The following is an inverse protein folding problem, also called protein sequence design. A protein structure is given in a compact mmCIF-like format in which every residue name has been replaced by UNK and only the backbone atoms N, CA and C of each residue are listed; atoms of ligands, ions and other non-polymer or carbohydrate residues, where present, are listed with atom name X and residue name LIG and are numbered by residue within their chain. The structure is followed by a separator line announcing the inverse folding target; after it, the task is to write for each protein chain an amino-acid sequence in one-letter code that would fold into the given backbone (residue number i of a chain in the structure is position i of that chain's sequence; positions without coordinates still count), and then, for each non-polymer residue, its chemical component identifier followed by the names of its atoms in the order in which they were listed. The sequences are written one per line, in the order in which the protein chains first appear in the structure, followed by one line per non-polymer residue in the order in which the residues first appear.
data_IF_401027280636
#
_entry.id   IF_401027280636
#
_cell.length_a   1.000
_cell.length_b   1.000
_cell.length_c   1.000
_cell.angle_alpha   90.00
_cell.angle_beta   90.00
_cell.angle_gamma   90.00
#
_symmetry.space_group_name_H-M   'P 1'
#
loop_
_entity.id
_entity.type
_entity.pdbx_description
1 polymer ?
#
# COMPACT_ATOMS: atom_id res chain seq x y z
N UNK A 1 -12.03 2.66 -7.23
CA UNK A 1 -11.01 3.71 -6.05
C UNK A 1 -11.18 2.73 -4.58
N UNK A 2 -10.19 2.70 -4.07
CA UNK A 2 -10.66 2.44 -2.23
C UNK A 2 -10.79 3.71 -1.62
N UNK A 3 -10.67 3.34 -0.61
CA UNK A 3 -11.14 3.84 1.16
C UNK A 3 -10.40 3.73 1.85
N UNK A 4 -11.05 4.13 2.89
CA UNK A 4 -10.66 4.00 4.52
C UNK A 4 -8.84 4.20 5.00
N UNK A 5 -8.36 3.03 4.33
CA UNK A 5 -6.42 2.67 5.00
C UNK A 5 -5.77 3.04 3.22
N UNK A 6 -6.60 3.73 1.88
CA UNK A 6 -5.67 4.36 1.07
C UNK A 6 -6.56 5.58 0.83
N UNK A 7 -5.92 6.79 0.38
CA UNK A 7 -6.01 7.67 -0.46
C UNK A 7 -6.79 7.61 -1.41
N UNK A 8 -7.70 8.39 -1.90
CA UNK A 8 -8.71 8.78 -3.27
C UNK A 8 -7.93 9.97 -4.20
N UNK A 9 -8.14 9.46 -5.59
CA UNK A 9 -7.54 10.85 -6.32
C UNK A 9 -8.64 11.94 -6.48
N UNK A 10 -8.29 12.83 -5.33
CA UNK A 10 -9.31 13.83 -5.01
C UNK A 10 -8.74 15.17 -5.38
N UNK A 11 -8.75 16.08 -5.30
CA UNK A 11 -8.04 17.46 -5.79
C UNK A 11 -7.70 18.12 -4.40
N UNK A 12 -8.74 18.00 -3.06
CA UNK A 12 -8.21 18.34 -2.00
C UNK A 12 -7.31 17.38 -1.29
N UNK A 13 -7.19 16.13 -1.33
CA UNK A 13 -6.46 15.37 -0.96
C UNK A 13 -4.99 15.21 -1.65
N UNK A 14 -5.09 15.68 -2.59
CA UNK A 14 -3.46 15.76 -3.57
C UNK A 14 -3.11 17.10 -3.21
N UNK A 15 -4.16 18.49 -2.93
CA UNK A 15 -3.06 19.09 -2.30
C UNK A 15 -2.67 19.46 -1.29
N UNK A 16 -3.15 18.61 -0.51
CA UNK A 16 -2.62 18.64 0.95
C UNK A 16 -0.69 17.94 1.03
N UNK A 17 -0.19 17.66 0.23
CA UNK A 17 0.95 17.32 0.70
C UNK A 17 1.78 17.31 -1.28
N UNK A 18 2.95 17.16 -1.22
CA UNK A 18 3.99 17.51 -2.00
C UNK A 18 3.60 16.38 -3.31
N UNK A 19 3.44 16.51 -4.31
CA UNK A 19 3.28 15.70 -5.65
C UNK A 19 4.59 15.11 -6.20
N UNK A 20 5.29 13.91 -5.91
CA UNK A 20 6.43 14.38 -7.31
C UNK A 20 5.95 13.71 -8.66
N UNK A 21 6.34 13.69 -9.87
CA UNK A 21 6.19 13.12 -11.29
C UNK A 21 7.50 13.13 -12.13
N UNK A 22 7.25 12.25 -12.83
CA UNK A 22 8.01 11.36 -13.25
C UNK A 22 7.17 11.81 -15.12
N UNK A 23 8.22 12.23 -15.21
CA UNK A 23 7.73 12.98 -16.82
C UNK A 23 9.59 12.72 -17.53
N UNK A 24 8.74 12.34 -19.24
CA UNK A 24 9.07 12.36 -20.26
C UNK A 24 9.38 13.60 -21.05
N UNK A 25 9.90 14.18 -22.17
CA UNK A 25 10.10 15.07 -23.01
C UNK A 25 8.70 15.46 -23.67
N UNK A 26 7.76 14.22 -23.51
CA UNK A 26 6.16 14.93 -24.00
C UNK A 26 5.04 14.87 -23.20
N UNK A 27 5.77 14.52 -21.81
CA UNK A 27 3.95 14.14 -21.22
C UNK A 27 4.71 13.93 -19.21
N UNK A 28 3.77 13.61 -18.54
CA UNK A 28 3.41 12.52 -16.96
C UNK A 28 3.35 11.07 -17.70
N UNK A 29 4.35 10.36 -17.08
CA UNK A 29 4.15 9.34 -17.13
C UNK A 29 3.51 8.33 -15.43
N UNK A 30 4.20 8.85 -14.45
CA UNK A 30 4.12 8.62 -13.26
C UNK A 30 3.61 10.12 -12.36
N UNK A 31 2.67 9.73 -11.03
CA UNK A 31 3.13 9.97 -9.79
C UNK A 31 3.00 9.82 -9.06
N UNK A 32 3.43 10.35 -7.79
CA UNK A 32 3.13 9.70 -6.23
C UNK A 32 2.65 11.04 -5.34
N UNK A 33 1.75 10.73 -4.30
CA UNK A 33 1.83 12.04 -3.03
C UNK A 33 2.87 11.87 -1.79
N UNK A 34 3.20 12.20 -1.30
CA UNK A 34 3.65 11.69 0.09
C UNK A 34 3.04 12.08 0.73
N UNK A 35 3.22 10.90 1.53
CA UNK A 35 2.45 10.80 3.16
C UNK A 35 3.37 10.68 4.52
N UNK A 36 3.66 12.09 5.08
CA UNK A 36 4.70 11.83 6.46
C UNK A 36 3.72 11.56 7.34
N UNK A 37 4.83 10.49 7.89
CA UNK A 37 4.68 9.68 8.91
C UNK A 37 4.64 10.63 10.37
N UNK A 38 6.01 10.64 10.51
CA UNK A 38 6.53 11.40 11.73
C UNK A 38 7.26 12.24 11.17
N UNK A 39 8.01 13.62 12.29
CA UNK A 39 9.10 13.99 11.61
C UNK A 39 10.69 13.05 11.09
N UNK A 40 10.74 11.73 11.36
CA UNK A 40 11.93 11.48 10.75
C UNK A 40 11.77 10.14 9.58
N UNK A 41 10.20 9.85 9.68
CA UNK A 41 9.80 8.65 8.53
C UNK A 41 8.84 9.61 7.88
N UNK A 42 8.73 8.78 6.46
CA UNK A 42 8.26 9.48 5.06
C UNK A 42 7.85 7.96 4.60
N UNK A 43 6.82 8.08 3.69
CA UNK A 43 6.03 7.56 2.62
C UNK A 43 5.15 7.84 1.16
N UNK A 44 4.69 7.09 0.61
CA UNK A 44 3.56 7.71 -0.39
C UNK A 44 2.29 7.31 0.13
N UNK A 45 1.67 7.50 -0.71
CA UNK A 45 0.03 6.49 -0.65
C UNK A 45 -0.69 6.34 -2.18
N UNK A 46 -0.87 7.60 -3.08
CA UNK A 46 -1.13 7.02 -4.16
C UNK A 46 0.22 7.36 -4.75
N UNK A 47 0.51 6.20 -5.87
CA UNK A 47 1.07 5.85 -6.75
C UNK A 47 0.63 5.66 -7.97
N UNK A 48 0.27 6.07 -8.92
CA UNK A 48 0.15 5.75 -10.47
C UNK A 48 0.68 6.13 -11.44
N UNK A 49 0.96 5.07 -12.31
CA UNK A 49 1.49 5.08 -13.99
C UNK A 49 0.62 4.98 -14.97
N UNK A 50 0.92 5.57 -16.54
CA UNK A 50 0.34 5.07 -17.36
C UNK A 50 0.94 3.70 -17.78
N UNK A 51 -0.52 2.58 -18.54
CA UNK A 51 -0.01 1.82 -18.95
C UNK A 51 0.77 1.80 -20.40
N UNK A 52 0.73 2.85 -20.95
CA UNK A 52 1.49 3.24 -21.92
C UNK A 52 3.02 3.39 -22.00
N UNK A 53 3.59 3.21 -20.71
CA UNK A 53 4.87 3.81 -19.91
C UNK A 53 5.84 2.84 -20.57
N UNK A 54 7.10 3.07 -20.71
CA UNK A 54 8.60 3.12 -20.68
C UNK A 54 8.69 1.51 -18.90
N UNK A 55 9.28 0.30 -19.30
CA UNK A 55 9.65 -0.15 -18.34
C UNK A 55 10.17 0.02 -17.08
N UNK A 56 9.78 -0.27 -15.32
CA UNK A 56 10.57 0.20 -14.43
C UNK A 56 10.07 1.72 -14.22
N UNK A 57 9.09 2.45 -15.04
CA UNK A 57 8.87 3.84 -14.64
C UNK A 57 8.53 4.00 -13.16
N UNK A 58 7.55 2.82 -12.15
CA UNK A 58 7.52 2.61 -10.80
C UNK A 58 8.67 2.52 -10.20
N UNK A 59 9.94 1.91 -10.51
CA UNK A 59 11.09 1.26 -9.99
C UNK A 59 11.89 2.80 -9.81
N UNK A 60 11.83 3.09 -10.80
CA UNK A 60 12.50 4.84 -11.19
C UNK A 60 11.82 5.84 -10.06
N UNK A 61 10.50 5.96 -10.48
CA UNK A 61 9.84 6.88 -9.64
C UNK A 61 10.21 6.63 -7.84
N UNK A 62 10.17 5.21 -7.18
CA UNK A 62 10.55 5.08 -6.12
C UNK A 62 11.92 5.27 -5.50
N UNK A 63 12.90 5.13 -6.48
CA UNK A 63 13.94 5.33 -6.12
C UNK A 63 14.40 6.88 -5.51
N UNK A 64 13.49 7.93 -6.80
CA UNK A 64 14.06 8.83 -6.90
C UNK A 64 13.56 9.62 -5.60
N UNK A 65 12.36 9.15 -5.17
CA UNK A 65 11.77 9.98 -3.67
C UNK A 65 12.39 9.43 -2.50
N UNK A 66 12.88 7.77 -2.48
CA UNK A 66 14.07 7.37 -1.28
C UNK A 66 15.21 8.21 -1.23
N UNK A 67 15.73 8.99 -2.55
CA UNK A 67 17.03 9.38 -2.73
C UNK A 67 16.56 10.84 -1.72
N UNK A 68 15.32 11.52 -2.37
CA UNK A 68 14.94 12.74 -2.38
C UNK A 68 14.78 12.81 -0.48
N UNK A 69 14.45 11.22 0.01
CA UNK A 69 13.94 11.57 1.18
C UNK A 69 15.42 11.08 2.27
N UNK A 70 16.22 10.69 1.85
CA UNK A 70 17.58 11.06 2.36
C UNK A 70 18.30 12.20 2.28
N UNK A 71 18.14 12.79 1.41
CA UNK A 71 18.67 14.31 1.22
C UNK A 71 17.94 15.16 2.14
N UNK A 72 16.59 14.66 2.14
CA UNK A 72 15.87 15.85 3.05
C UNK A 72 16.25 15.54 4.72
N UNK A 73 16.91 14.28 4.99
CA UNK A 73 17.44 14.14 6.43
C UNK A 73 16.47 12.62 7.02
N UNK A 74 15.13 12.17 6.26
CA UNK A 74 14.49 11.44 6.45
C UNK A 74 15.02 10.21 7.00
N UNK A 75 15.28 9.75 8.22
CA UNK A 75 15.97 8.20 8.52
C UNK A 75 15.25 6.89 8.23
N UNK A 76 13.99 7.36 7.85
CA UNK A 76 13.08 6.04 7.72
C UNK A 76 12.24 6.73 6.36
N UNK A 77 12.34 5.62 5.45
CA UNK A 77 11.31 5.38 3.78
C UNK A 77 10.00 4.24 4.50
N UNK A 78 9.31 4.31 4.83
CA UNK A 78 8.16 2.82 4.52
C UNK A 78 8.04 3.11 3.29
N UNK A 79 7.92 1.52 2.62
CA UNK A 79 7.34 1.55 1.34
C UNK A 79 5.97 0.75 1.59
N UNK A 80 5.28 0.89 2.55
CA UNK A 80 3.80 0.63 3.06
C UNK A 80 3.83 -1.28 3.06
N UNK A 81 2.46 -1.65 3.56
CA UNK A 81 2.62 -3.03 3.54
C UNK A 81 2.20 -3.93 2.69
N UNK A 82 3.10 -5.31 2.85
CA UNK A 82 2.87 -6.19 1.65
C UNK A 82 2.18 -7.62 2.56
N UNK A 83 0.95 -7.35 2.33
CA UNK A 83 0.14 -8.02 3.52
C UNK A 83 0.16 -9.41 2.85
N UNK A 84 -0.03 -10.45 4.07
CA UNK A 84 0.31 -11.79 4.38
C UNK A 84 0.70 -12.46 3.36
N UNK A 85 2.33 -12.39 2.75
CA UNK A 85 3.12 -12.57 2.19
C UNK A 85 4.12 -13.79 2.65
N UNK A 86 3.94 -14.17 4.25
CA UNK A 86 4.18 -15.36 5.20
C UNK A 86 3.16 -15.97 6.04
N UNK A 87 1.95 -15.61 5.23
CA UNK A 87 0.83 -16.29 5.18
C UNK A 87 0.29 -17.58 4.63
N UNK A 88 1.14 -18.84 5.73
CA UNK A 88 1.35 -19.86 4.72
C UNK A 88 2.45 -20.83 5.55
N UNK A 89 3.94 -19.95 5.68
CA UNK A 89 5.00 -20.69 5.90
C UNK A 89 5.27 -21.26 7.35
N UNK A 90 4.06 -21.46 8.46
CA UNK A 90 4.10 -21.75 9.57
C UNK A 90 3.14 -22.45 9.89
N UNK A 91 2.79 -23.82 10.38
CA UNK A 91 1.96 -24.51 10.67
C UNK A 91 0.86 -24.21 11.56
N UNK A 92 -0.22 -23.51 12.01
CA UNK A 92 -0.52 -23.29 13.02
C UNK A 92 -2.51 -23.46 13.14
N UNK A 93 -2.38 -24.94 13.52
CA UNK A 93 -3.79 -24.96 14.56
C UNK A 93 -4.87 -25.65 13.34
N UNK A 94 -5.20 -26.85 12.76
CA UNK A 94 -6.42 -27.26 11.98
C UNK A 94 -7.56 -26.27 12.21
N UNK A 95 -8.22 -25.74 12.84
CA UNK A 95 -9.79 -24.65 12.70
C UNK A 95 -9.09 -23.32 12.54
N UNK A 96 -8.05 -22.72 12.92
CA UNK A 96 -7.98 -21.56 12.61
C UNK A 96 -7.26 -21.29 10.51
N UNK A 97 -6.81 -22.46 10.09
CA UNK A 97 -6.35 -22.49 8.66
C UNK A 97 -7.29 -22.07 7.79
N UNK A 98 -9.00 -22.62 8.45
CA UNK A 98 -9.91 -21.87 7.01
C UNK A 98 -9.60 -20.73 6.95
N UNK A 99 -10.11 -19.52 7.63
CA UNK A 99 -10.38 -18.45 7.55
C UNK A 99 -9.20 -18.00 7.22
N UNK A 100 -7.95 -17.86 7.67
CA UNK A 100 -6.67 -17.72 7.45
C UNK A 100 -6.48 -17.59 5.85
N UNK A 101 -6.38 -19.10 5.48
CA UNK A 101 -6.60 -19.44 3.77
C UNK A 101 -7.74 -18.82 2.91
N UNK A 102 -8.60 -18.41 3.31
CA UNK A 102 -9.90 -17.70 2.66
C UNK A 102 -9.32 -16.36 2.23
N UNK A 103 -8.95 -15.78 3.78
CA UNK A 103 -8.32 -14.35 3.35
C UNK A 103 -7.05 -14.02 2.85
N UNK A 104 -6.25 -15.05 2.45
CA UNK A 104 -5.19 -15.45 1.81
C UNK A 104 -5.49 -15.48 0.07
N UNK A 105 -6.51 -16.28 0.00
CA UNK A 105 -7.09 -17.00 -1.38
C UNK A 105 -7.66 -15.71 -1.76
N UNK A 106 -8.69 -14.94 -1.20
CA UNK A 106 -9.17 -13.43 -1.44
C UNK A 106 -8.22 -12.31 -1.98
N UNK A 107 -7.58 -12.40 -0.75
CA UNK A 107 -6.23 -11.29 -0.96
C UNK A 107 -5.36 -11.11 -2.04
N UNK A 108 -5.11 -12.51 -2.32
CA UNK A 108 -3.65 -13.01 -3.32
C UNK A 108 -4.43 -12.04 -4.94
N UNK A 109 -6.08 -12.26 -4.81
CA UNK A 109 -6.76 -11.95 -5.52
C UNK A 109 -6.96 -10.58 -6.31
N UNK A 110 -7.08 -9.92 -4.78
CA UNK A 110 -7.15 -8.31 -5.15
C UNK A 110 -5.90 -7.32 -5.29
N UNK A 111 -5.02 -8.06 -4.63
CA UNK A 111 -3.73 -7.15 -4.67
C UNK A 111 -2.34 -7.99 -5.05
N UNK A 112 -2.24 -9.02 -5.17
CA UNK A 112 -1.44 -9.73 -6.20
C UNK A 112 0.01 -9.85 -5.41
N UNK A 113 -0.41 -9.86 -3.89
CA UNK A 113 0.83 -9.77 -2.27
C UNK A 113 2.10 -10.40 -2.98
N UNK A 114 2.18 -11.52 -3.41
CA UNK A 114 3.72 -12.26 -3.43
C UNK A 114 4.20 -11.55 -4.71
N UNK A 115 3.85 -10.88 -5.81
CA UNK A 115 4.52 -9.82 -6.81
C UNK A 115 4.44 -8.81 -5.90
N UNK A 116 3.68 -8.41 -5.04
CA UNK A 116 4.52 -6.92 -4.09
C UNK A 116 5.38 -7.09 -3.28
N UNK A 117 5.34 -8.06 -2.25
CA UNK A 117 6.68 -8.04 -1.72
C UNK A 117 8.13 -8.74 -2.19
N UNK A 118 7.69 -9.20 -3.09
CA UNK A 118 8.96 -9.36 -3.90
C UNK A 118 9.12 -8.20 -4.81
N UNK A 119 8.71 -7.52 -5.22
CA UNK A 119 8.78 -6.17 -5.92
C UNK A 119 9.60 -5.66 -4.89
N UNK A 120 8.68 -5.22 -3.35
CA UNK A 120 9.32 -4.63 -2.34
C UNK A 120 10.90 -4.73 -1.95
N UNK A 121 11.23 -6.21 -1.94
CA UNK A 121 12.37 -6.76 -2.01
C UNK A 121 13.68 -5.98 -2.52
N UNK A 122 13.55 -5.55 -3.63
CA UNK A 122 14.27 -5.52 -4.43
C UNK A 122 14.95 -4.22 -4.18
N UNK A 123 14.29 -3.68 -3.03
CA UNK A 123 14.91 -2.15 -2.20
C UNK A 123 15.95 -2.27 -0.94
N UNK A 124 15.89 -4.04 -0.83
CA UNK A 124 16.35 -4.49 0.58
C UNK A 124 15.64 -3.88 1.77
N UNK A 125 14.61 -3.71 2.10
CA UNK A 125 13.77 -3.12 3.45
C UNK A 125 13.63 -4.03 4.38
N UNK A 126 14.22 -3.54 5.23
CA UNK A 126 13.69 -4.09 6.75
C UNK A 126 12.27 -4.58 7.16
N UNK A 127 12.00 -5.47 7.34
CA UNK A 127 10.68 -6.51 7.25
C UNK A 127 10.01 -6.10 8.52
N UNK A 128 8.66 -5.66 8.97
CA UNK A 128 7.87 -5.58 9.95
C UNK A 128 6.80 -6.33 10.17
N UNK A 129 6.40 -7.13 11.09
CA UNK A 129 5.37 -7.45 11.18
C UNK A 129 3.98 -6.46 11.22
N UNK A 130 2.89 -6.86 11.46
CA UNK A 130 1.71 -5.70 11.69
C UNK A 130 0.76 -6.80 11.76
N UNK A 131 0.02 -6.47 13.23
CA UNK A 131 -0.70 -7.39 13.54
C UNK A 131 -2.52 -6.67 13.88
N UNK A 132 -3.55 -7.45 13.48
CA UNK A 132 -4.81 -7.61 13.73
C UNK A 132 -5.06 -8.02 14.94
N UNK A 133 -5.53 -6.91 16.17
CA UNK A 133 -5.71 -7.23 17.44
C UNK A 133 -7.72 -7.48 17.70
N UNK A 134 -8.28 -8.21 17.81
CA UNK A 134 -9.27 -8.61 18.14
C UNK A 134 -9.61 -9.70 19.53
N UNK A 135 -10.78 -9.34 19.82
CA UNK A 135 -11.13 -9.50 21.31
C UNK A 135 -11.40 -11.52 21.01
N UNK A 136 -12.30 -11.70 20.32
CA UNK A 136 -12.56 -13.05 20.21
C UNK A 136 -12.72 -13.52 18.62
N UNK A 137 -11.67 -14.98 18.69
CA UNK A 137 -12.00 -15.72 17.49
C UNK A 137 -13.03 -15.56 16.64
N UNK A 138 -13.92 -15.72 17.27
CA UNK A 138 -15.12 -16.11 16.73
C UNK A 138 -15.96 -14.76 15.71
N UNK A 139 -15.04 -13.72 15.94
CA UNK A 139 -16.11 -12.14 15.73
C UNK A 139 -14.94 -12.21 14.29
N UNK A 140 -13.43 -12.86 14.04
CA UNK A 140 -12.51 -12.56 12.73
C UNK A 140 -13.52 -12.71 11.53
N UNK A 141 -14.44 -13.35 11.52
CA UNK A 141 -15.09 -13.34 10.16
C UNK A 141 -15.65 -12.17 9.83
N UNK A 142 -16.27 -11.52 10.69
CA UNK A 142 -17.84 -10.47 10.66
C UNK A 142 -16.42 -9.04 10.62
N UNK A 143 -15.43 -9.02 11.15
CA UNK A 143 -14.04 -7.74 11.16
C UNK A 143 -13.53 -8.14 9.62
N UNK A 144 -12.99 -9.20 9.00
CA UNK A 144 -12.86 -9.28 8.08
C UNK A 144 -13.59 -8.63 6.59
N UNK A 145 -15.00 -9.14 6.64
CA UNK A 145 -16.12 -8.69 5.92
C UNK A 145 -16.09 -6.99 6.18
N UNK A 146 -16.05 -6.67 7.55
CA UNK A 146 -16.17 -5.15 7.80
C UNK A 146 -15.24 -4.39 7.21
N UNK A 147 -13.92 -4.68 6.97
CA UNK A 147 -12.79 -4.30 6.52
C UNK A 147 -12.53 -4.25 5.11
N UNK A 148 -12.91 -5.19 4.91
CA UNK A 148 -13.30 -5.66 3.37
C UNK A 148 -14.53 -4.69 2.79
N UNK A 149 -15.30 -4.61 3.37
CA UNK A 149 -16.21 -3.30 3.15
C UNK A 149 -15.98 -1.80 3.10
N UNK A 150 -14.75 -1.48 4.05
CA UNK A 150 -14.39 -0.24 4.44
C UNK A 150 -13.42 0.10 3.48
N UNK A 151 -12.45 -0.89 2.98
CA UNK A 151 -11.86 -0.30 1.96
C UNK A 151 -12.28 -0.40 0.53
N UNK A 152 -13.67 -1.32 0.16
CA UNK A 152 -13.74 -0.99 -1.31
C UNK A 152 -15.30 -0.27 -1.02
N UNK A 153 -15.58 0.78 -0.28
CA UNK A 153 -16.51 1.89 -0.33
C UNK A 153 -16.38 2.92 -0.56
N UNK A 154 -16.63 3.30 -1.99
CA UNK A 154 -16.56 4.39 -2.76
C UNK A 154 -16.79 5.14 -2.18
N UNK A 155 -15.72 6.36 -2.37
CA UNK A 155 -15.68 7.62 -1.45
C UNK A 155 -16.82 8.17 -2.07
N UNK A 156 -17.93 8.74 -1.99
CA UNK A 156 -19.21 9.40 -2.39
C UNK A 156 -18.62 10.92 -1.90
N UNK A 157 -17.95 12.03 -2.90
CA UNK A 157 -18.05 13.41 -2.60
C UNK A 157 -18.96 13.75 -1.50
N UNK A 158 -19.21 14.65 -0.77
CA UNK A 158 -20.35 15.34 -0.66
C UNK A 158 -20.68 16.63 -1.65
N UNK A 159 -21.32 16.21 -1.98
CA UNK A 159 -22.22 17.81 -3.03
C UNK A 159 -22.29 19.11 -1.74
N UNK A 160 -21.50 19.66 -2.11
CA UNK A 160 -21.66 21.12 -1.32
C UNK A 160 -23.06 21.85 -1.89
#
# INVERSE_FOLDING_TARGET
EMAYSLGAFQEDYLQASPIFVLRSDERVEAFANLMPISSTSVSIDLMRFRGDTVDNVMQMLLLQIIAWAKEEGYETFDLGMAPLANVGDQTYSRSRDRVIRLVYEYGNRVYGFKGLRAYKDKFRPHWENRYLVYAEAAALPQILLGLYEAVNRSYKKKEK
#
